data_IF_160755759451
#
_entry.id   IF_160755759451
#
_cell.length_a   1.000
_cell.length_b   1.000
_cell.length_c   1.000
_cell.angle_alpha   90.00
_cell.angle_beta   90.00
_cell.angle_gamma   90.00
#
_symmetry.space_group_name_H-M   'P 1'
#
loop_
_entity.id
_entity.type
_entity.pdbx_description
1 polymer ?
#
# COMPACT_ATOMS: atom_id res chain seq x y z
N UNK A 1 -49.92 25.29 46.64
CA UNK A 1 -50.04 24.06 45.32
C UNK A 1 -49.17 23.64 44.92
N UNK A 2 -48.19 22.08 45.12
CA UNK A 2 -47.53 21.57 44.93
C UNK A 2 -47.41 20.98 43.54
N UNK A 3 -46.60 21.57 42.44
CA UNK A 3 -45.96 21.23 41.25
C UNK A 3 -45.42 19.94 41.70
N UNK A 4 -45.38 18.70 41.88
CA UNK A 4 -44.99 17.62 41.45
C UNK A 4 -45.10 16.65 40.15
N UNK A 5 -44.29 17.97 39.35
CA UNK A 5 -44.23 17.20 37.89
C UNK A 5 -43.14 15.93 37.65
N UNK A 6 -44.06 14.62 37.60
CA UNK A 6 -42.93 13.30 37.42
C UNK A 6 -42.32 14.05 36.31
N UNK A 7 -40.76 13.49 35.93
CA UNK A 7 -40.15 14.00 34.74
C UNK A 7 -40.04 12.48 34.53
N UNK A 8 -40.27 12.40 33.14
CA UNK A 8 -40.19 10.70 32.32
C UNK A 8 -39.03 10.45 32.67
N UNK A 9 -38.42 9.50 33.66
CA UNK A 9 -37.03 8.67 33.68
C UNK A 9 -36.86 8.13 32.74
N UNK A 10 -38.25 7.80 31.53
CA UNK A 10 -37.48 7.19 30.07
C UNK A 10 -36.05 7.39 29.54
N UNK A 11 -36.09 9.03 29.15
CA UNK A 11 -34.80 9.85 28.40
C UNK A 11 -33.76 9.31 28.93
N UNK A 12 -33.28 9.14 30.74
CA UNK A 12 -31.91 8.62 31.17
C UNK A 12 -31.39 7.69 30.40
N UNK A 13 -32.30 6.56 30.35
CA UNK A 13 -31.64 5.05 29.96
C UNK A 13 -31.71 5.01 28.04
N UNK A 14 -32.66 5.49 27.84
CA UNK A 14 -32.35 5.97 26.27
C UNK A 14 -30.74 6.54 25.95
N UNK A 15 -30.83 8.09 26.59
CA UNK A 15 -29.63 8.57 26.41
C UNK A 15 -28.29 8.10 26.75
N UNK A 16 -28.20 6.86 27.59
CA UNK A 16 -27.14 6.05 28.12
C UNK A 16 -26.80 4.85 26.97
N UNK A 17 -28.37 4.49 26.31
CA UNK A 17 -27.73 3.04 25.41
C UNK A 17 -28.00 3.69 24.18
N UNK A 18 -28.03 5.11 24.02
CA UNK A 18 -27.67 5.65 22.55
C UNK A 18 -25.75 6.02 22.47
N UNK A 19 -25.25 6.96 23.92
CA UNK A 19 -24.24 7.06 23.85
C UNK A 19 -23.32 5.65 23.49
N UNK A 20 -24.06 4.81 24.76
CA UNK A 20 -22.74 3.27 24.07
C UNK A 20 -22.66 2.58 23.06
N UNK A 21 -23.83 2.77 22.07
CA UNK A 21 -23.88 2.50 20.55
C UNK A 21 -23.18 3.72 19.64
N UNK A 22 -23.15 4.41 19.83
CA UNK A 22 -22.54 6.11 19.34
C UNK A 22 -20.86 5.27 19.47
N UNK A 23 -20.44 5.31 20.66
CA UNK A 23 -18.73 4.29 21.12
C UNK A 23 -18.29 3.12 20.48
N UNK A 24 -19.25 2.25 20.22
CA UNK A 24 -19.49 0.91 19.50
C UNK A 24 -19.36 1.48 18.27
N UNK A 25 -19.59 2.34 17.74
CA UNK A 25 -19.83 2.73 16.32
C UNK A 25 -18.34 3.36 15.70
N UNK A 26 -17.70 4.57 16.93
CA UNK A 26 -16.70 4.88 16.90
C UNK A 26 -15.41 4.03 17.16
N UNK A 27 -15.58 2.94 17.85
CA UNK A 27 -14.48 1.71 17.92
C UNK A 27 -14.34 1.03 16.26
N UNK A 28 -15.62 0.60 16.40
CA UNK A 28 -15.50 0.07 15.16
C UNK A 28 -15.12 0.73 13.73
N UNK A 29 -15.10 1.95 13.79
CA UNK A 29 -14.87 2.83 12.62
C UNK A 29 -13.03 3.05 12.36
N UNK A 30 -12.95 3.33 14.21
CA UNK A 30 -11.41 3.48 14.14
C UNK A 30 -10.27 2.23 13.86
N UNK A 31 -11.10 1.05 14.21
CA UNK A 31 -10.53 -0.36 14.10
C UNK A 31 -10.31 -0.58 12.41
N UNK A 32 -11.57 -0.10 11.57
CA UNK A 32 -11.54 0.08 10.53
C UNK A 32 -10.68 0.62 9.55
N UNK A 33 -10.61 1.85 10.07
CA UNK A 33 -9.31 2.70 9.69
C UNK A 33 -7.85 2.88 9.74
N UNK A 34 -7.74 1.80 10.75
CA UNK A 34 -6.31 1.41 11.19
C UNK A 34 -6.40 0.62 10.39
N UNK A 35 -6.85 -0.75 10.07
CA UNK A 35 -6.81 -1.63 8.78
C UNK A 35 -6.43 -0.70 7.42
N UNK A 36 -7.13 -0.11 7.05
CA UNK A 36 -7.24 0.68 5.90
C UNK A 36 -5.61 1.29 6.10
N UNK A 37 -5.24 2.27 6.96
CA UNK A 37 -4.37 2.79 6.93
C UNK A 37 -2.71 1.86 6.58
N UNK A 38 -2.61 1.32 7.77
CA UNK A 38 -2.13 0.26 7.31
C UNK A 38 -1.97 -0.64 6.43
N UNK A 39 -2.91 -0.85 5.47
CA UNK A 39 -2.85 -2.03 4.53
C UNK A 39 -2.36 -1.10 3.06
N UNK A 40 -2.80 0.66 3.63
CA UNK A 40 -2.46 1.39 1.99
C UNK A 40 -0.67 1.55 2.47
N UNK A 41 -0.52 1.60 3.71
CA UNK A 41 1.01 1.92 3.34
C UNK A 41 2.21 0.84 3.33
N UNK A 42 1.16 -0.46 3.48
CA UNK A 42 2.14 -1.79 3.46
C UNK A 42 2.19 -1.76 1.92
N UNK A 43 1.12 -1.72 1.27
CA UNK A 43 0.86 -1.56 -0.36
C UNK A 43 1.40 -1.05 -0.97
N UNK A 44 1.55 0.28 -0.59
CA UNK A 44 2.04 1.45 -1.71
C UNK A 44 3.45 1.23 -2.24
N UNK A 45 3.35 0.81 -3.61
CA UNK A 45 5.01 0.72 -4.30
C UNK A 45 4.64 1.34 -5.51
N UNK A 46 3.96 2.66 -4.87
CA UNK A 46 4.19 3.95 -6.07
C UNK A 46 5.57 4.42 -6.43
N UNK A 47 6.73 4.66 -5.07
CA UNK A 47 8.04 4.66 -4.94
C UNK A 47 8.67 3.89 -5.92
N UNK A 48 8.92 2.63 -6.00
CA UNK A 48 9.61 1.50 -6.91
C UNK A 48 9.16 1.30 -7.98
N UNK A 49 7.62 1.30 -8.19
CA UNK A 49 7.26 1.66 -9.47
C UNK A 49 7.68 2.77 -10.74
N UNK A 50 7.49 3.95 -9.61
CA UNK A 50 8.52 5.04 -10.90
C UNK A 50 9.93 5.00 -10.72
N UNK A 51 10.13 4.58 -9.79
CA UNK A 51 11.74 4.34 -10.19
C UNK A 51 12.11 3.49 -11.38
N UNK A 52 11.33 2.10 -11.22
CA UNK A 52 11.25 1.44 -12.66
C UNK A 52 10.87 1.86 -13.52
N UNK A 53 9.79 3.08 -13.39
CA UNK A 53 9.70 3.45 -14.97
C UNK A 53 10.93 4.39 -15.34
N UNK A 54 11.95 4.86 -14.36
CA UNK A 54 12.89 5.73 -14.73
C UNK A 54 13.82 5.05 -15.45
N UNK A 55 14.13 3.67 -14.66
CA UNK A 55 15.32 2.62 -15.27
C UNK A 55 15.16 2.32 -16.45
N UNK A 56 13.65 1.90 -16.73
CA UNK A 56 12.74 2.15 -18.08
C UNK A 56 13.34 2.69 -19.05
N UNK A 57 13.41 4.36 -18.94
CA UNK A 57 13.35 5.49 -19.75
C UNK A 57 15.47 5.68 -20.09
N UNK A 58 15.97 4.95 -18.95
CA UNK A 58 17.07 5.20 -19.38
C UNK A 58 17.95 3.85 -19.72
N UNK A 59 17.34 3.09 -19.75
CA UNK A 59 17.60 1.81 -20.44
C UNK A 59 17.43 2.27 -21.87
N UNK A 60 16.16 2.55 -22.23
CA UNK A 60 15.73 2.58 -23.71
C UNK A 60 17.01 3.81 -24.14
N UNK A 61 17.65 4.53 -23.64
CA UNK A 61 18.41 5.99 -24.17
C UNK A 61 19.68 6.06 -23.82
N UNK A 62 20.06 3.98 -23.65
CA UNK A 62 21.29 3.67 -23.18
C UNK A 62 21.86 4.33 -22.31
N UNK A 63 21.08 4.70 -20.99
CA UNK A 63 21.94 5.59 -20.11
C UNK A 63 22.62 4.64 -19.40
N UNK A 64 22.11 3.87 -18.86
CA UNK A 64 22.39 2.41 -18.15
C UNK A 64 22.78 0.87 -19.06
N UNK A 65 24.24 0.46 -18.55
CA UNK A 65 24.12 -0.54 -18.81
C UNK A 65 23.75 -1.81 -18.33
N UNK A 66 23.58 -2.85 -19.26
CA UNK A 66 22.96 -4.21 -18.36
C UNK A 66 24.06 -5.47 -18.18
N UNK A 67 24.20 -6.04 -17.20
CA UNK A 67 23.50 -5.96 -15.88
C UNK A 67 23.54 -4.71 -14.93
N UNK A 68 22.52 -4.30 -14.64
CA UNK A 68 22.75 -3.23 -13.43
C UNK A 68 22.16 -3.53 -12.17
N UNK A 69 22.32 -3.49 -11.43
CA UNK A 69 21.89 -3.16 -9.98
C UNK A 69 22.27 -2.30 -9.18
N UNK A 70 20.80 -1.97 -8.32
CA UNK A 70 20.46 -0.48 -7.35
C UNK A 70 19.91 -0.88 -6.19
N UNK A 71 20.41 -0.59 -5.30
CA UNK A 71 19.64 -0.46 -3.67
C UNK A 71 19.01 1.02 -3.60
N UNK A 72 17.08 0.38 -4.01
CA UNK A 72 16.96 1.70 -3.84
C UNK A 72 15.75 1.61 -2.52
N UNK A 73 16.21 2.14 -1.29
CA UNK A 73 15.93 2.06 -0.28
C UNK A 73 15.34 1.03 0.26
N UNK A 74 14.38 0.35 0.98
CA UNK A 74 13.83 -1.16 1.03
C UNK A 74 14.07 -2.12 -0.13
N UNK A 75 14.02 -1.92 -1.37
CA UNK A 75 14.45 -2.48 -2.39
C UNK A 75 15.25 -2.51 -2.84
N UNK A 76 16.16 -3.75 -3.18
CA UNK A 76 16.53 -4.42 -4.49
C UNK A 76 16.33 -5.00 -5.98
N UNK A 77 16.74 -3.87 -6.70
CA UNK A 77 16.45 -3.89 -8.10
C UNK A 77 17.64 -4.75 -8.82
N UNK A 78 17.41 -5.70 -10.02
CA UNK A 78 18.30 -6.21 -10.44
C UNK A 78 17.71 -6.22 -12.02
N UNK A 79 18.42 -5.73 -12.85
CA UNK A 79 18.23 -5.58 -14.53
C UNK A 79 18.97 -6.80 -15.13
N UNK A 80 18.43 -7.87 -16.07
CA UNK A 80 19.31 -9.10 -16.53
C UNK A 80 18.86 -8.88 -18.06
N UNK A 81 19.71 -9.59 -18.87
CA UNK A 81 19.23 -9.52 -20.14
C UNK A 81 18.86 -11.40 -19.91
N UNK A 82 17.97 -11.75 -20.41
CA UNK A 82 16.68 -13.53 -20.23
C UNK A 82 17.35 -13.44 -22.08
N UNK A 83 18.43 -14.70 -22.55
CA UNK A 83 18.20 -15.05 -23.94
C UNK A 83 17.36 -16.30 -23.53
N UNK A 84 16.30 -16.22 -24.18
CA UNK A 84 15.27 -17.59 -24.76
C UNK A 84 14.79 -16.98 -26.19
N UNK A 85 15.72 -18.01 -27.13
CA UNK A 85 15.57 -18.36 -28.18
C UNK A 85 15.33 -17.40 -29.55
N UNK A 86 16.56 -16.22 -29.39
CA UNK A 86 16.56 -15.63 -30.55
C UNK A 86 16.39 -14.27 -30.80
N UNK A 87 15.21 -13.98 -29.70
CA UNK A 87 15.02 -12.51 -29.49
C UNK A 87 15.08 -12.25 -27.95
N UNK A 88 16.15 -11.49 -27.79
CA UNK A 88 16.53 -10.84 -26.47
C UNK A 88 15.29 -9.98 -25.38
N UNK A 89 15.34 -10.43 -24.14
CA UNK A 89 14.21 -10.68 -23.42
C UNK A 89 15.37 -9.51 -22.21
N UNK A 90 14.53 -8.25 -21.81
CA UNK A 90 14.81 -7.77 -20.38
C UNK A 90 13.85 -8.19 -19.61
N UNK A 91 14.78 -8.73 -18.10
CA UNK A 91 13.90 -9.14 -17.06
C UNK A 91 14.58 -8.28 -15.67
N UNK A 92 13.49 -7.11 -15.70
CA UNK A 92 13.51 -6.07 -14.40
C UNK A 92 13.13 -7.06 -13.55
N UNK A 93 13.89 -7.14 -12.16
CA UNK A 93 13.41 -7.38 -11.09
C UNK A 93 13.13 -6.42 -9.86
N UNK A 94 12.27 -5.88 -8.89
CA UNK A 94 12.70 -5.42 -7.89
C UNK A 94 11.83 -6.41 -6.82
N UNK A 95 12.78 -6.91 -5.65
CA UNK A 95 12.61 -7.95 -4.77
C UNK A 95 12.68 -6.43 -3.39
N UNK A 96 11.58 -6.39 -2.39
CA UNK A 96 11.23 -5.76 -1.01
C UNK A 96 12.14 -6.55 -0.04
N UNK A 97 13.60 -6.04 0.23
CA UNK A 97 14.10 -6.50 1.90
C UNK A 97 13.34 -7.04 2.86
N UNK A 98 12.11 -5.71 2.96
CA UNK A 98 11.55 -6.01 4.06
C UNK A 98 10.05 -7.12 4.60
N UNK A 99 9.52 -6.79 3.50
CA UNK A 99 8.00 -7.03 3.12
C UNK A 99 7.85 -8.56 2.09
N UNK A 100 9.04 -8.80 1.73
CA UNK A 100 9.35 -10.03 0.77
C UNK A 100 8.65 -10.18 -0.50
N UNK A 101 8.29 -8.80 -0.96
CA UNK A 101 7.92 -8.80 -2.30
C UNK A 101 8.72 -8.67 -3.32
N UNK A 102 7.67 -9.17 -4.29
CA UNK A 102 8.61 -9.10 -6.10
C UNK A 102 7.92 -8.39 -7.08
N UNK A 103 8.77 -7.34 -7.80
CA UNK A 103 7.96 -6.82 -8.71
C UNK A 103 8.72 -7.11 -10.02
N UNK A 104 8.33 -8.09 -11.09
CA UNK A 104 9.25 -8.62 -11.99
C UNK A 104 8.34 -7.73 -13.44
N UNK A 105 9.28 -6.81 -14.01
CA UNK A 105 8.90 -6.83 -15.07
C UNK A 105 9.50 -7.74 -16.30
N UNK A 106 8.55 -8.12 -17.30
CA UNK A 106 9.53 -8.54 -18.34
C UNK A 106 9.14 -7.67 -19.96
N UNK A 107 9.91 -7.55 -20.56
CA UNK A 107 9.96 -6.38 -21.69
C UNK A 107 10.61 -7.50 -22.50
N UNK A 108 10.20 -7.10 -24.19
CA UNK A 108 11.14 -7.87 -25.61
C UNK A 108 12.48 -6.30 -26.14
N UNK A 109 13.09 -6.61 -26.11
CA UNK A 109 14.24 -5.87 -26.72
C UNK A 109 14.67 -6.45 -27.64
N UNK A 110 14.20 -5.50 -28.88
CA UNK A 110 14.25 -5.46 -30.17
C UNK A 110 15.75 -4.52 -30.56
#
# INVERSE_FOLDING_TARGET
>A
MVVLKKIKSATLVEALVATILIVIIFVIASLVLNNLVLNTLSKNTHQIEYRLNELEYDLQNQAIKIPYEEEYEDWEIIIQKEKIQSNGWLNIVASNKKTNKEVIRKRIHE
#
